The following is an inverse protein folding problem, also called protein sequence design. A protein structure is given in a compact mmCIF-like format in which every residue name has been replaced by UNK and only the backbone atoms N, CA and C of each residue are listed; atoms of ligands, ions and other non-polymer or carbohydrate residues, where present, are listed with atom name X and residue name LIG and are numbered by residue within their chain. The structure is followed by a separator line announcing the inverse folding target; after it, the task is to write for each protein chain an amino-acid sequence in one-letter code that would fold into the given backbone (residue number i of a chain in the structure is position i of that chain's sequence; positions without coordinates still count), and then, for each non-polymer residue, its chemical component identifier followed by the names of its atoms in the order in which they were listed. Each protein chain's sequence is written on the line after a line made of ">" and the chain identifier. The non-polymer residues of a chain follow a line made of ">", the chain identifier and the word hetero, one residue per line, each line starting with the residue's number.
data_IF_374574979022
#
_entry.id   IF_374574979022
#
_cell.length_a   1.000
_cell.length_b   1.000
_cell.length_c   1.000
_cell.angle_alpha   90.00
_cell.angle_beta   90.00
_cell.angle_gamma   90.00
#
_symmetry.space_group_name_H-M   'P 1'
#
loop_
_entity.id
_entity.type
_entity.pdbx_description
1 polymer ?
#
# COMPACT_ATOMS: atom_id res chain seq x y z
N UNK A 1 1.73 4.49 16.73
CA UNK A 1 0.47 5.33 16.92
C UNK A 1 0.40 4.55 15.01
N UNK A 2 -0.77 4.37 14.99
CA UNK A 2 -1.26 4.38 13.28
C UNK A 2 -2.06 5.21 12.99
N UNK A 3 -1.57 5.91 11.67
CA UNK A 3 -2.27 7.44 11.45
C UNK A 3 -3.50 7.13 10.13
N UNK A 4 -3.61 5.81 9.43
CA UNK A 4 -4.81 5.81 8.73
C UNK A 4 -5.18 3.87 8.96
N UNK A 5 -6.21 3.59 9.78
CA UNK A 5 -7.01 2.80 9.17
C UNK A 5 -6.09 2.04 10.75
N UNK A 6 -5.72 0.51 10.08
CA UNK A 6 -4.77 -0.26 10.37
C UNK A 6 -3.86 -0.62 10.19
N UNK A 7 -2.79 0.75 9.65
CA UNK A 7 -1.76 1.05 9.12
C UNK A 7 -2.24 1.37 7.59
N UNK A 8 -1.49 2.31 6.44
CA UNK A 8 -1.87 2.94 5.03
C UNK A 8 -1.18 1.39 4.36
N UNK A 9 -0.60 0.86 4.59
CA UNK A 9 0.31 -0.49 4.01
C UNK A 9 -1.23 -1.33 4.40
N UNK A 10 -1.25 -1.82 5.41
CA UNK A 10 -2.25 -2.61 5.50
C UNK A 10 -3.59 -2.72 5.29
N UNK A 11 -3.64 -1.09 5.00
CA UNK A 11 -5.36 -0.89 4.37
C UNK A 11 -5.27 -0.73 2.78
N UNK A 12 -3.70 -0.82 2.28
CA UNK A 12 -3.70 -0.98 0.78
C UNK A 12 -3.89 -2.52 0.30
N UNK A 13 -2.87 -3.44 1.35
CA UNK A 13 -3.02 -4.72 0.98
C UNK A 13 -4.30 -5.29 1.01
N UNK A 14 -5.56 -4.99 2.02
CA UNK A 14 -6.76 -5.29 2.46
C UNK A 14 -7.23 -5.11 0.92
N UNK A 15 -7.42 -3.78 0.36
CA UNK A 15 -8.17 -3.12 -0.52
C UNK A 15 -7.96 -4.04 -1.58
N UNK A 16 -6.59 -4.47 -2.17
CA UNK A 16 -6.19 -5.08 -3.42
C UNK A 16 -6.58 -6.85 -3.13
N UNK A 17 -6.74 -7.27 -1.95
CA UNK A 17 -7.06 -8.49 -1.75
C UNK A 17 -8.45 -8.64 -1.56
N UNK A 18 -9.34 -7.56 -1.25
CA UNK A 18 -10.71 -7.71 -1.30
C UNK A 18 -11.40 -7.28 -2.71
N UNK A 19 -10.24 -6.82 -3.58
CA UNK A 19 -10.79 -6.53 -5.25
C UNK A 19 -10.93 -5.14 -5.31
N UNK A 20 -10.99 -4.01 -4.03
CA UNK A 20 -11.22 -2.63 -4.45
C UNK A 20 -10.25 -1.84 -5.37
N UNK A 21 -8.61 -1.92 -5.09
CA UNK A 21 -7.72 -1.98 -5.76
C UNK A 21 -7.31 -2.86 -6.95
N UNK A 22 -7.08 -2.63 -8.16
CA UNK A 22 -6.47 -3.27 -9.24
C UNK A 22 -4.95 -3.26 -8.95
N UNK A 23 -4.12 -4.38 -9.57
CA UNK A 23 -2.65 -4.12 -9.49
C UNK A 23 -2.68 -4.29 -11.04
N UNK A 24 -1.62 -3.68 -11.53
CA UNK A 24 -0.91 -2.99 -10.61
C UNK A 24 -1.37 -1.43 -10.15
N UNK A 25 -0.74 -1.23 -9.30
CA UNK A 25 -1.58 0.41 -8.45
C UNK A 25 -0.62 1.15 -8.47
N UNK A 26 -0.81 2.66 -8.64
CA UNK A 26 0.09 3.82 -8.61
C UNK A 26 -0.67 4.79 -7.18
N UNK A 27 -0.20 6.02 -7.02
CA UNK A 27 -0.20 6.69 -6.00
C UNK A 27 -1.83 6.94 -5.83
N UNK A 28 -2.08 7.37 -7.40
CA UNK A 28 -3.69 7.88 -7.99
C UNK A 28 -4.76 6.62 -7.63
N UNK A 29 -4.77 5.51 -7.20
CA UNK A 29 -5.37 4.74 -7.16
C UNK A 29 -5.73 4.54 -5.26
N UNK A 30 -4.29 4.58 -4.69
CA UNK A 30 -4.33 4.74 -3.66
C UNK A 30 -4.99 5.98 -2.85
N UNK A 31 -4.94 7.20 -3.66
CA UNK A 31 -5.69 8.42 -3.34
C UNK A 31 -7.17 8.28 -3.53
N UNK A 32 -7.61 7.58 -4.44
CA UNK A 32 -9.22 7.27 -4.57
C UNK A 32 -9.28 6.67 -3.41
N UNK A 33 -8.83 5.21 -3.54
CA UNK A 33 -9.28 4.87 -2.26
C UNK A 33 -9.18 5.25 -1.19
N UNK A 34 -8.43 6.46 -0.77
CA UNK A 34 -8.40 6.93 1.17
C UNK A 34 -9.35 8.26 0.77
N UNK A 35 -10.12 8.56 -0.47
CA UNK A 35 -10.81 9.39 -0.31
C UNK A 35 -12.55 8.52 -0.12
N UNK A 36 -12.50 7.06 -0.54
CA UNK A 36 -13.70 6.78 -0.30
C UNK A 36 -13.89 6.09 1.59
N UNK A 37 -12.36 5.92 2.10
CA UNK A 37 -12.34 5.98 3.46
C UNK A 37 -12.45 7.60 4.35
N UNK A 38 -12.95 8.88 3.36
CA UNK A 38 -12.82 10.04 4.16
C UNK A 38 -11.23 10.62 4.76
N UNK A 39 -10.37 9.54 3.67
CA UNK A 39 -8.44 10.15 4.46
C UNK A 39 -8.58 11.37 3.81
N UNK A 40 -7.71 11.88 4.21
CA UNK A 40 -6.78 12.86 3.57
C UNK A 40 -5.63 12.47 3.78
N UNK A 41 -5.12 12.14 2.69
CA UNK A 41 -3.33 11.51 3.06
C UNK A 41 -3.18 12.05 1.29
N UNK A 42 -1.36 13.03 2.43
CA UNK A 42 -0.99 14.07 1.08
C UNK A 42 -0.07 12.43 0.57
N UNK A 43 0.47 12.98 -0.92
CA UNK A 43 0.52 12.27 -1.72
C UNK A 43 2.10 11.95 -1.43
N UNK A 44 2.88 12.67 -0.93
CA UNK A 44 4.22 12.70 -0.57
C UNK A 44 4.42 11.32 0.54
N UNK A 45 2.79 11.81 1.41
CA UNK A 45 3.40 10.61 2.44
C UNK A 45 3.02 8.76 1.70
N UNK A 46 1.89 9.11 0.47
CA UNK A 46 1.63 7.74 0.10
C UNK A 46 2.79 7.59 -0.46
N UNK A 47 3.68 7.78 -0.99
CA UNK A 47 5.26 7.72 -2.10
C UNK A 47 5.64 7.34 -0.93
N UNK A 48 5.90 8.11 0.02
CA UNK A 48 7.05 7.47 0.85
C UNK A 48 6.34 6.22 1.35
N UNK A 49 5.16 5.67 1.99
CA UNK A 49 4.66 4.76 2.28
C UNK A 49 4.86 3.43 1.36
N UNK A 50 4.77 3.44 -0.22
CA UNK A 50 5.02 2.74 -0.70
C UNK A 50 6.21 2.71 -1.19
N UNK A 51 7.41 3.10 -1.54
CA UNK A 51 8.63 3.25 -1.50
C UNK A 51 9.40 2.74 -0.50
N UNK A 52 8.82 3.16 0.87
CA UNK A 52 9.06 2.37 2.19
C UNK A 52 8.50 0.50 1.82
N UNK A 53 7.46 0.55 1.70
CA UNK A 53 6.71 -0.87 1.84
C UNK A 53 7.71 -1.63 0.51
N UNK A 54 7.98 -1.02 -0.79
CA UNK A 54 9.02 -1.70 -1.45
C UNK A 54 10.51 -2.06 -1.42
N UNK A 55 10.75 -1.16 -0.69
CA UNK A 55 12.68 -1.24 -0.56
C UNK A 55 12.87 -2.37 0.16
N UNK A 56 13.56 -3.58 -0.46
CA UNK A 56 14.69 -4.33 0.25
C UNK A 56 15.91 -3.55 1.11
N UNK A 57 16.32 -2.64 1.16
CA UNK A 57 17.36 -1.97 1.47
C UNK A 57 16.76 -1.07 2.48
N UNK A 58 15.72 -0.53 2.47
CA UNK A 58 15.15 0.08 4.12
C UNK A 58 14.79 -0.91 5.20
N UNK A 59 15.07 -0.34 6.09
CA UNK A 59 15.11 -0.87 7.50
C UNK A 59 14.70 -2.84 7.64
N UNK A 60 15.25 -3.40 8.02
CA UNK A 60 15.42 -4.97 8.12
C UNK A 60 13.86 -5.49 9.20
N UNK A 61 13.49 -4.85 9.92
CA UNK A 61 11.92 -4.43 10.30
C UNK A 61 10.68 -4.35 9.84
N UNK A 62 11.14 -3.62 8.83
CA UNK A 62 10.04 -2.87 8.05
C UNK A 62 9.13 -3.95 6.97
N UNK A 63 7.99 -4.37 7.21
CA UNK A 63 7.36 -5.87 6.00
C UNK A 63 7.62 -4.94 5.37
N UNK A 64 7.84 -5.57 4.09
CA UNK A 64 7.92 -5.66 2.34
C UNK A 64 6.59 -6.19 2.08
N UNK A 65 5.52 -4.55 1.94
CA UNK A 65 4.33 -5.19 2.00
C UNK A 65 3.92 -5.46 0.01
N UNK A 66 4.69 -4.21 -0.17
CA UNK A 66 4.89 -4.21 -2.13
C UNK A 66 6.03 -4.77 -2.74
N UNK A 67 6.31 -4.55 -3.86
CA UNK A 67 7.32 -4.74 -5.06
C UNK A 67 7.07 -3.94 -6.11
N UNK A 68 7.60 -2.91 -6.16
CA UNK A 68 8.42 -1.89 -7.22
C UNK A 68 8.24 -1.99 -8.30
N UNK A 69 7.25 -2.35 -9.59
CA UNK A 69 7.35 -2.59 -10.92
C UNK A 69 7.81 -1.45 -11.73
N UNK A 70 8.34 -0.29 -11.29
CA UNK A 70 9.14 0.34 -11.98
C UNK A 70 7.87 1.37 -12.82
N UNK A 71 8.43 2.86 -12.85
CA UNK A 71 7.49 4.05 -13.54
C UNK A 71 5.80 4.22 -12.61
N UNK A 72 6.43 4.30 -10.89
CA UNK A 72 5.87 4.38 -9.65
C UNK A 72 4.39 3.89 -9.62
N UNK A 73 4.39 2.69 -10.57
CA UNK A 73 3.79 0.93 -10.10
C UNK A 73 3.65 0.33 -8.88
N UNK A 74 3.18 -0.23 -8.36
CA UNK A 74 3.41 -1.55 -7.52
C UNK A 74 2.50 -2.46 -7.40
N UNK A 75 2.78 -3.34 -7.25
CA UNK A 75 1.59 -4.63 -6.23
C UNK A 75 2.22 -5.13 -5.33
N UNK A 76 1.48 -5.92 -4.60
CA UNK A 76 1.26 -6.25 -3.39
C UNK A 76 2.20 -7.79 -3.52
N UNK A 77 3.58 -7.61 -2.40
CA UNK A 77 4.17 -8.84 -2.15
C UNK A 77 3.20 -10.37 -2.25
N UNK A 78 3.64 -11.69 -2.62
CA UNK A 78 2.27 -12.33 -3.10
C UNK A 78 2.85 -13.05 -1.66
N UNK A 79 3.34 -12.95 -0.46
CA UNK A 79 3.45 -13.34 0.73
C UNK A 79 2.08 -12.54 1.75
N UNK A 80 1.76 -11.58 1.42
CA UNK A 80 0.44 -10.88 2.00
C UNK A 80 -0.83 -10.99 1.21
N UNK A 81 -0.98 -12.28 0.12
CA UNK A 81 -1.76 -11.90 -0.63
C UNK A 81 -2.75 -13.49 0.11
N UNK A 82 -4.47 -13.03 0.56
CA UNK A 82 -5.28 -14.01 0.45
C UNK A 82 -6.00 -13.34 1.92
N UNK A 83 -7.02 -13.73 2.33
CA UNK A 83 -8.24 -13.98 3.03
C UNK A 83 -7.47 -13.43 4.94
N UNK A 84 -6.53 -14.43 5.04
CA UNK A 84 -5.97 -14.14 5.99
C UNK A 84 -4.88 -12.74 6.62
N UNK A 85 -5.13 -11.95 5.51
CA UNK A 85 -4.25 -10.90 5.66
C UNK A 85 -5.61 -9.17 5.71
N UNK A 86 -6.60 -9.33 5.78
CA UNK A 86 -8.30 -8.74 6.03
C UNK A 86 -8.09 -8.36 7.07
#
# INVERSE_FOLDING_TARGET
>A
MVKYGRGLNREIVGAVNGQVINEPFAITDIRNFASTKSWNIPDNYINACLTNGASLTHSLTYKKYFISLGDGKYKVDSQFRGVHWI
#
